data_IF_304304402494
#
_entry.id   IF_304304402494
#
_cell.length_a   1.000
_cell.length_b   1.000
_cell.length_c   1.000
_cell.angle_alpha   90.00
_cell.angle_beta   90.00
_cell.angle_gamma   90.00
#
_symmetry.space_group_name_H-M   'P 1'
#
loop_
_entity.id
_entity.type
_entity.pdbx_description
1 polymer ?
#
# COMPACT_ATOMS: atom_id res chain seq x y z
N UNK A 1 -16.17 -1.70 18.36
CA UNK A 1 -15.76 -2.25 16.89
C UNK A 1 -16.07 -1.33 15.56
N UNK A 2 -15.32 -0.51 15.31
CA UNK A 2 -15.71 0.46 14.71
C UNK A 2 -15.89 -0.13 13.24
N UNK A 3 -17.02 0.52 12.83
CA UNK A 3 -17.71 0.43 11.64
C UNK A 3 -16.49 0.11 9.86
N UNK A 4 -15.17 0.56 10.45
CA UNK A 4 -14.46 0.09 9.38
C UNK A 4 -13.83 -1.17 9.34
N UNK A 5 -13.50 -1.27 10.72
CA UNK A 5 -13.42 -2.70 10.85
C UNK A 5 -13.76 -3.98 10.31
N UNK A 6 -15.67 -3.80 10.53
CA UNK A 6 -16.55 -4.93 10.14
C UNK A 6 -16.28 -4.93 8.83
N UNK A 7 -16.47 -3.44 8.15
CA UNK A 7 -16.35 -3.27 6.42
C UNK A 7 -15.14 -4.04 6.65
N UNK A 8 -14.09 -3.88 6.54
CA UNK A 8 -12.63 -4.32 6.27
C UNK A 8 -12.69 -6.15 6.33
N UNK A 9 -13.08 -6.57 7.68
CA UNK A 9 -13.73 -8.12 7.71
C UNK A 9 -14.95 -8.58 7.08
N UNK A 10 -15.42 -7.77 6.62
CA UNK A 10 -16.73 -8.52 5.54
C UNK A 10 -16.20 -8.74 3.77
N UNK A 11 -14.70 -8.00 3.62
CA UNK A 11 -15.00 -7.78 2.09
C UNK A 11 -13.20 -9.06 2.48
N UNK A 12 -12.74 -9.23 3.53
CA UNK A 12 -11.73 -10.39 3.56
C UNK A 12 -12.08 -11.39 3.20
N UNK A 13 -13.03 -12.06 4.53
CA UNK A 13 -13.68 -13.43 4.40
C UNK A 13 -14.51 -13.54 3.12
N UNK A 14 -14.98 -12.49 2.24
CA UNK A 14 -15.63 -12.85 1.21
C UNK A 14 -15.01 -12.62 -0.27
N UNK A 15 -13.60 -12.39 0.01
CA UNK A 15 -12.66 -12.66 -1.24
C UNK A 15 -12.12 -14.26 -1.59
N UNK A 16 -13.43 -14.47 -2.05
CA UNK A 16 -13.56 -15.88 -2.84
C UNK A 16 -12.47 -15.58 -4.31
N UNK A 17 -11.72 -16.86 -4.47
CA UNK A 17 -10.98 -17.46 -5.93
C UNK A 17 -10.34 -16.26 -6.94
N UNK A 18 -10.88 -14.76 -7.18
CA UNK A 18 -10.52 -13.83 -7.74
C UNK A 18 -9.31 -12.96 -7.43
N UNK A 19 -9.06 -13.02 -5.90
CA UNK A 19 -7.96 -12.01 -5.87
C UNK A 19 -6.65 -12.69 -5.39
N UNK A 20 -5.34 -12.27 -4.67
CA UNK A 20 -4.55 -13.01 -4.60
C UNK A 20 -4.69 -12.86 -2.74
N UNK A 21 -4.34 -14.06 -2.21
CA UNK A 21 -4.31 -14.17 -1.25
C UNK A 21 -3.07 -12.77 -0.25
N UNK A 22 -3.80 -12.50 0.84
CA UNK A 22 -3.47 -10.87 1.73
C UNK A 22 -3.41 -9.91 1.02
N UNK A 23 -4.31 -9.58 -0.13
CA UNK A 23 -5.34 -8.45 -0.35
C UNK A 23 -6.41 -7.78 -0.07
N UNK A 24 -6.65 -6.50 0.71
CA UNK A 24 -7.56 -6.13 1.14
C UNK A 24 -7.83 -4.31 0.06
N UNK A 25 -8.79 -4.20 0.57
CA UNK A 25 -9.20 -2.25 0.10
C UNK A 25 -8.63 -1.82 0.61
N UNK A 26 -8.28 -0.28 -0.58
CA UNK A 26 -7.68 0.61 0.31
C UNK A 26 -8.35 1.36 0.58
N UNK A 27 -8.49 1.94 1.58
CA UNK A 27 -9.76 2.45 2.60
C UNK A 27 -10.11 4.08 1.86
N UNK A 28 -8.59 4.59 1.10
CA UNK A 28 -9.09 6.13 0.49
C UNK A 28 -8.46 5.98 -0.58
N UNK A 29 -8.93 6.42 -1.62
CA UNK A 29 -8.05 6.84 -3.14
C UNK A 29 -6.42 7.72 -3.14
N UNK A 30 -6.75 8.43 -1.90
CA UNK A 30 -5.88 9.54 -1.76
C UNK A 30 -4.50 8.84 -1.35
N UNK A 31 -4.75 7.55 -0.62
CA UNK A 31 -3.38 6.80 -0.47
C UNK A 31 -2.26 7.03 -1.41
N UNK A 32 -2.50 6.32 -2.55
CA UNK A 32 -1.43 6.45 -3.77
C UNK A 32 -0.76 7.60 -3.78
N UNK A 33 -2.11 8.45 -4.14
CA UNK A 33 -1.09 10.31 -3.83
C UNK A 33 -0.57 10.73 -3.12
N UNK A 34 -0.47 10.06 -1.63
CA UNK A 34 0.27 10.27 -0.81
C UNK A 34 1.73 9.65 -0.82
N UNK A 35 1.48 8.15 -1.35
CA UNK A 35 2.23 7.55 -1.34
C UNK A 35 3.57 8.31 -2.21
N UNK A 36 3.19 8.03 -3.63
CA UNK A 36 3.66 8.76 -4.15
C UNK A 36 4.47 10.19 -4.38
N UNK A 37 3.78 10.87 -3.91
CA UNK A 37 4.19 12.37 -3.75
C UNK A 37 5.24 12.48 -2.43
N UNK A 38 5.08 11.32 -1.29
CA UNK A 38 6.15 11.62 -0.28
C UNK A 38 7.20 10.36 -0.63
N UNK A 39 7.38 9.94 -1.77
CA UNK A 39 8.42 8.61 -2.47
C UNK A 39 9.54 9.96 -3.26
N UNK A 40 8.86 10.90 -3.97
CA UNK A 40 9.31 11.88 -4.63
C UNK A 40 10.34 12.53 -3.89
N UNK A 41 9.82 12.75 -2.90
CA UNK A 41 10.73 13.62 -1.86
C UNK A 41 11.38 13.01 -0.49
N UNK A 42 11.46 11.72 -0.64
CA UNK A 42 12.42 10.64 -0.04
C UNK A 42 11.93 9.06 -0.66
N UNK A 43 12.83 8.60 -0.98
CA UNK A 43 12.47 7.03 -1.49
C UNK A 43 12.44 6.13 -0.20
N UNK A 44 12.66 6.62 1.04
CA UNK A 44 12.08 5.80 2.06
C UNK A 44 11.21 6.64 3.17
N UNK A 45 10.18 6.68 3.46
CA UNK A 45 9.52 7.46 4.31
C UNK A 45 8.65 7.04 5.45
N UNK A 46 8.84 7.44 6.22
CA UNK A 46 7.99 6.63 8.11
C UNK A 46 6.46 7.00 8.14
N UNK A 47 5.74 6.09 8.33
CA UNK A 47 4.19 6.29 8.36
C UNK A 47 4.26 6.26 10.13
N UNK A 48 3.51 6.53 10.83
CA UNK A 48 3.33 6.43 11.86
C UNK A 48 2.04 6.43 13.02
N UNK A 49 1.44 4.99 13.51
CA UNK A 49 0.04 5.10 13.96
C UNK A 49 0.07 4.62 15.70
N UNK A 50 0.17 5.01 16.33
CA UNK A 50 0.42 5.22 17.83
C UNK A 50 2.13 4.76 18.20
N UNK A 51 1.80 4.08 18.71
CA UNK A 51 3.37 3.31 19.05
C UNK A 51 3.82 2.65 17.70
N UNK A 52 3.39 2.45 16.42
CA UNK A 52 4.03 1.86 15.63
C UNK A 52 4.56 2.56 14.49
N UNK A 53 5.76 2.41 13.69
CA UNK A 53 6.80 3.24 13.02
C UNK A 53 6.39 2.06 11.55
N UNK A 54 5.67 2.23 10.65
CA UNK A 54 6.24 1.66 9.54
C UNK A 54 7.00 2.32 8.48
N UNK A 55 8.15 1.60 8.33
CA UNK A 55 9.13 2.45 7.17
C UNK A 55 8.87 1.91 5.78
N UNK A 56 8.78 2.34 4.94
CA UNK A 56 7.78 1.86 3.21
C UNK A 56 9.15 3.01 3.04
N UNK A 57 9.81 1.89 2.03
CA UNK A 57 10.51 2.10 0.82
C UNK A 57 10.35 1.86 -0.44
N UNK A 58 10.37 3.17 -1.63
CA UNK A 58 9.91 2.72 -2.63
C UNK A 58 10.08 1.45 -3.45
N UNK A 59 9.89 0.79 -4.10
CA UNK A 59 10.12 -0.23 -4.99
C UNK A 59 10.49 -0.08 -6.53
N UNK A 60 9.57 -0.46 -7.00
CA UNK A 60 9.11 -0.03 -7.77
C UNK A 60 7.76 -0.22 -8.73
N UNK A 61 7.32 0.87 -9.64
CA UNK A 61 5.96 1.06 -10.31
C UNK A 61 6.06 -0.01 -11.70
N UNK A 62 4.32 -0.07 -12.02
CA UNK A 62 3.88 -0.57 -13.55
C UNK A 62 2.92 0.06 -13.91
N UNK A 63 3.26 0.43 -15.46
CA UNK A 63 2.55 0.64 -16.43
C UNK A 63 1.97 -0.02 -17.16
N UNK A 64 0.58 0.10 -18.06
CA UNK A 64 0.53 -0.34 -19.68
C UNK A 64 0.57 0.57 -20.37
N UNK A 65 1.68 0.23 -21.64
CA UNK A 65 1.65 1.06 -22.45
C UNK A 65 0.72 0.70 -23.40
N UNK A 66 1.11 1.72 -24.70
CA UNK A 66 0.23 1.63 -25.95
C UNK A 66 -0.71 0.52 -26.37
N UNK A 67 0.12 -0.68 -26.62
CA UNK A 67 -0.11 -1.93 -27.20
C UNK A 67 -0.50 -3.00 -26.17
N UNK A 68 -0.74 -2.09 -24.61
CA UNK A 68 -1.29 -3.47 -23.75
C UNK A 68 0.19 -4.06 -22.90
N UNK A 69 1.18 -3.87 -23.05
CA UNK A 69 2.21 -4.67 -22.30
C UNK A 69 2.93 -3.99 -21.10
N UNK A 70 3.09 -4.89 -20.01
CA UNK A 70 3.57 -4.29 -18.38
C UNK A 70 4.84 -3.61 -18.66
N UNK A 71 5.48 -2.56 -18.82
CA UNK A 71 6.32 -1.54 -18.07
C UNK A 71 6.57 -1.76 -16.37
N UNK A 72 7.97 -2.02 -16.15
CA UNK A 72 8.63 -2.14 -14.25
C UNK A 72 9.36 -0.74 -14.46
N UNK A 73 9.31 -0.30 -13.74
CA UNK A 73 10.32 0.86 -13.67
C UNK A 73 10.77 1.58 -12.48
N UNK A 74 11.91 1.00 -12.03
CA UNK A 74 12.51 1.57 -10.84
C UNK A 74 12.72 2.91 -10.01
N UNK A 75 12.39 4.42 -10.85
CA UNK A 75 12.43 5.11 -10.79
C UNK A 75 10.68 5.68 -9.72
N UNK A 76 10.37 6.91 -9.14
CA UNK A 76 9.52 7.15 -8.76
C UNK A 76 8.44 7.71 -9.72
N UNK A 77 7.47 7.36 -10.03
CA UNK A 77 6.46 7.36 -10.91
C UNK A 77 6.13 9.08 -10.32
N UNK A 78 6.06 10.46 -11.28
CA UNK A 78 5.68 11.15 -11.71
C UNK A 78 4.14 11.94 -11.47
N UNK A 79 3.25 10.59 -11.76
CA UNK A 79 1.84 10.79 -11.84
C UNK A 79 1.59 9.85 -10.99
N UNK A 80 -0.28 9.96 -10.65
CA UNK A 80 -0.74 9.00 -10.16
C UNK A 80 -1.36 7.71 -10.93
N UNK A 81 -0.93 7.98 -12.59
CA UNK A 81 -1.39 7.03 -13.67
C UNK A 81 -0.56 6.25 -13.54
N UNK A 82 -1.16 5.57 -12.74
CA UNK A 82 -0.07 3.91 -12.71
C UNK A 82 -0.80 2.68 -12.65
N UNK A 83 -0.42 1.88 -12.89
CA UNK A 83 -0.90 0.30 -12.84
C UNK A 83 -0.96 -0.49 -11.20
N UNK A 84 0.32 0.34 -11.07
CA UNK A 84 0.40 -1.05 -9.64
C UNK A 84 2.13 0.13 -9.24
N UNK A 85 1.74 0.60 -7.74
CA UNK A 85 2.86 0.55 -7.17
C UNK A 85 3.85 0.24 -6.02
N UNK A 86 4.82 -0.61 -6.03
CA UNK A 86 5.25 -1.37 -4.58
C UNK A 86 6.24 -0.75 -3.98
N UNK A 87 5.91 -0.81 -2.59
CA UNK A 87 7.10 -0.46 -1.41
C UNK A 87 7.57 -1.73 -0.51
N UNK A 88 8.28 -1.82 -0.52
CA UNK A 88 9.77 -2.65 0.91
C UNK A 88 8.76 -2.02 2.35
N UNK A 89 8.23 -2.47 3.06
CA UNK A 89 7.47 -1.84 4.11
C UNK A 89 8.14 -2.74 5.39
N UNK A 90 8.81 -2.09 6.35
CA UNK A 90 9.10 -2.69 7.88
C UNK A 90 8.15 -2.13 8.49
N UNK A 91 8.10 -2.88 9.72
CA UNK A 91 7.16 -2.44 10.89
C UNK A 91 5.93 -2.94 10.95
N UNK A 92 5.57 -3.76 10.01
CA UNK A 92 4.17 -4.95 10.33
C UNK A 92 5.02 -6.12 11.76
N UNK A 93 6.23 -6.51 11.51
CA UNK A 93 6.46 -7.14 12.09
C UNK A 93 7.62 -6.67 12.59
N UNK A 94 8.73 -6.76 13.51
CA UNK A 94 9.67 -6.13 13.90
C UNK A 94 11.19 -7.01 13.04
N UNK A 95 11.07 -7.97 12.61
CA UNK A 95 11.82 -8.94 11.97
C UNK A 95 11.78 -9.02 10.61
N UNK A 96 10.88 -8.76 9.54
CA UNK A 96 10.69 -9.26 8.03
C UNK A 96 9.73 -8.01 7.31
N UNK A 97 10.95 -7.60 5.80
CA UNK A 97 10.00 -7.34 5.37
C UNK A 97 8.93 -7.60 4.76
N UNK A 98 8.09 -6.44 4.18
CA UNK A 98 7.27 -6.96 3.55
C UNK A 98 6.82 -6.51 2.10
N UNK A 99 6.71 -6.71 1.31
CA UNK A 99 6.33 -6.09 -0.29
C UNK A 99 4.73 -5.81 0.35
N UNK A 100 4.62 -4.43 -0.42
CA UNK A 100 3.19 -4.28 -0.02
C UNK A 100 3.27 -3.46 -1.84
N UNK A 101 2.08 -3.90 -2.08
CA UNK A 101 1.57 -3.41 -3.56
C UNK A 101 0.39 -2.81 -3.83
N UNK A 102 0.22 -1.57 -4.34
CA UNK A 102 -0.84 -0.75 -4.60
C UNK A 102 -1.50 -0.65 -5.71
N UNK A 103 -3.07 -0.80 -6.16
CA UNK A 103 -3.44 -1.38 -7.42
C UNK A 103 -4.80 -1.12 -7.94
N UNK A 104 -5.28 0.23 -8.07
CA UNK A 104 -6.13 1.03 -7.81
C UNK A 104 -7.18 0.98 -6.44
N UNK A 105 -8.11 0.26 -6.41
CA UNK A 105 -8.90 -0.57 -5.40
C UNK A 105 -7.97 -1.17 -4.36
N UNK A 106 -7.39 -1.90 -4.12
CA UNK A 106 -6.36 -2.90 -3.44
C UNK A 106 -5.07 -2.61 -3.15
N UNK A 107 -4.69 -3.02 -1.88
CA UNK A 107 -3.27 -3.23 -1.34
C UNK A 107 -3.36 -4.59 -1.01
N UNK A 108 -2.15 -5.49 -1.48
CA UNK A 108 -1.64 -6.70 -1.52
C UNK A 108 -0.28 -6.50 -0.66
N UNK A 109 -0.32 -7.50 -0.11
CA UNK A 109 0.96 -8.12 0.74
C UNK A 109 1.80 -9.16 1.00
N UNK A 110 2.91 -9.25 0.63
CA UNK A 110 3.45 -10.86 0.75
C UNK A 110 5.24 -10.61 1.71
N UNK A 111 5.19 -11.42 2.33
CA UNK A 111 4.20 -12.42 2.76
C UNK A 111 2.94 -12.07 3.85
N UNK A 112 1.82 -12.57 3.59
CA UNK A 112 0.67 -12.76 3.90
C UNK A 112 0.65 -11.55 5.67
N UNK A 113 -0.18 -10.75 6.25
CA UNK A 113 -0.05 -9.98 7.38
C UNK A 113 -1.68 -9.98 7.86
N UNK A 114 -1.45 -9.75 9.42
CA UNK A 114 -2.77 -10.12 10.00
C UNK A 114 -2.88 -8.62 9.48
N UNK A 115 -4.74 -8.49 9.16
CA UNK A 115 -6.20 -7.69 8.31
C UNK A 115 -5.97 -5.98 9.36
N UNK A 116 -5.45 -6.23 10.39
CA UNK A 116 -5.51 -5.07 11.92
C UNK A 116 -4.41 -4.34 11.64
N UNK A 117 -3.20 -4.86 10.93
CA UNK A 117 -2.05 -4.08 10.92
C UNK A 117 -1.93 -3.57 9.11
N UNK A 118 -2.52 -4.04 8.40
CA UNK A 118 -2.86 -3.51 6.92
C UNK A 118 -3.59 -2.38 6.67
N UNK A 119 -5.03 -2.04 8.03
CA UNK A 119 -5.69 -0.88 8.32
C UNK A 119 -4.98 0.13 8.88
N UNK A 120 -3.71 -0.60 10.15
CA UNK A 120 -2.94 0.46 10.38
C UNK A 120 -2.23 1.04 9.72
N UNK A 121 -1.73 0.63 8.51
CA UNK A 121 -0.41 1.09 7.71
C UNK A 121 -1.15 1.86 7.44
N UNK A 122 -2.26 1.86 6.69
CA UNK A 122 -3.02 2.45 5.63
C UNK A 122 -3.55 3.76 6.71
N UNK A 123 -4.00 3.81 8.00
CA UNK A 123 -4.03 5.01 8.48
C UNK A 123 -3.12 5.49 8.91
N UNK A 124 -1.76 4.89 9.09
CA UNK A 124 -0.82 5.51 9.18
C UNK A 124 -0.61 6.63 8.06
N UNK A 125 -0.62 5.99 6.46
CA UNK A 125 -0.53 6.93 5.66
C UNK A 125 -1.50 7.97 5.70
N UNK A 126 -2.54 8.25 5.65
CA UNK A 126 -3.54 8.97 5.73
C UNK A 126 -3.58 10.34 6.74
N UNK A 127 -3.31 9.66 7.83
CA UNK A 127 -2.93 10.56 9.32
C UNK A 127 -1.64 11.50 8.37
N UNK A 128 -0.67 10.78 8.07
CA UNK A 128 0.72 11.46 7.82
C UNK A 128 0.30 12.54 6.64
N UNK A 129 -0.32 11.89 6.08
CA UNK A 129 -0.78 13.15 4.69
C UNK A 129 0.66 13.16 3.97
N UNK A 130 0.53 14.10 2.45
CA UNK A 130 1.71 14.79 2.18
C UNK A 130 2.63 15.39 3.25
N UNK A 131 3.34 14.72 3.17
CA UNK A 131 4.67 15.33 4.39
C UNK A 131 5.31 16.43 3.69
N UNK A 132 5.49 17.75 4.17
CA UNK A 132 5.52 19.28 3.67
C UNK A 132 7.19 18.88 3.43
#
# INVERSE_FOLDING_TARGET
>A
MDSFENEAKKNYDKIGEDFPRGSIKILSPDIINILITNARKSKTVNYKAGDTVYTATFSSYTLLDKDGMVGVYSDVPEDTNIREITFIVTGFHAKWDTEVTFSGEYMTVMPDRELKHLVNFQRAIMKTGISR
#
